data_IF_573246448319
#
_entry.id   IF_573246448319
#
_cell.length_a   1.000
_cell.length_b   1.000
_cell.length_c   1.000
_cell.angle_alpha   90.00
_cell.angle_beta   90.00
_cell.angle_gamma   90.00
#
_symmetry.space_group_name_H-M   'P 1'
#
loop_
_entity.id
_entity.type
_entity.pdbx_description
1 polymer ?
#
# COMPACT_ATOMS: atom_id res chain seq x y z
N UNK A 1 -74.21 -4.31 11.59
CA UNK A 1 -73.11 -4.68 10.97
C UNK A 1 -71.89 -3.48 10.64
N UNK A 2 -71.08 -3.71 11.75
CA UNK A 2 -70.25 -2.66 11.30
C UNK A 2 -68.54 -3.54 10.75
N UNK A 3 -68.60 -3.18 9.74
CA UNK A 3 -67.35 -3.92 9.47
C UNK A 3 -65.82 -3.11 9.66
N UNK A 4 -65.08 -4.09 10.28
CA UNK A 4 -63.56 -3.43 11.05
C UNK A 4 -62.60 -3.80 10.18
N UNK A 5 -62.19 -2.44 9.51
CA UNK A 5 -61.00 -2.17 8.61
C UNK A 5 -59.95 -2.24 9.57
N UNK A 6 -59.26 -3.59 9.18
CA UNK A 6 -57.86 -3.97 9.86
C UNK A 6 -56.68 -3.32 8.99
N UNK A 7 -56.29 -2.22 9.41
CA UNK A 7 -55.17 -1.56 8.92
C UNK A 7 -53.70 -2.23 9.32
N UNK A 8 -53.46 -2.59 8.31
CA UNK A 8 -52.26 -3.61 7.87
C UNK A 8 -51.29 -2.51 8.02
N UNK A 9 -50.61 -1.69 8.78
CA UNK A 9 -49.37 -1.20 8.86
C UNK A 9 -48.07 -1.87 8.87
N UNK A 10 -47.42 -2.13 7.28
CA UNK A 10 -46.39 -2.80 7.32
C UNK A 10 -45.32 -2.14 7.38
N UNK A 11 -45.01 -2.15 8.66
CA UNK A 11 -43.16 -1.82 8.96
C UNK A 11 -42.08 -2.17 7.59
N UNK A 12 -42.20 -0.78 6.52
CA UNK A 12 -40.88 -1.26 5.53
C UNK A 12 -39.29 -0.97 6.65
N UNK A 13 -38.57 -1.77 6.94
CA UNK A 13 -37.45 -1.26 7.24
C UNK A 13 -36.83 -1.71 6.49
N UNK A 14 -36.56 0.00 6.15
CA UNK A 14 -35.22 0.03 5.24
C UNK A 14 -34.28 0.00 6.02
N UNK A 15 -33.81 -1.35 5.31
CA UNK A 15 -32.20 -1.80 5.53
C UNK A 15 -31.32 -0.58 4.73
N UNK A 16 -30.53 0.54 5.81
CA UNK A 16 -29.79 1.18 4.73
C UNK A 16 -28.69 -0.12 5.21
N UNK A 17 -28.14 0.10 3.58
CA UNK A 17 -26.84 -0.77 3.79
C UNK A 17 -25.92 -0.24 4.44
N UNK A 18 -25.77 -1.00 5.92
CA UNK A 18 -24.30 -0.17 6.63
C UNK A 18 -22.84 -0.33 5.98
N UNK A 19 -22.63 1.13 5.58
CA UNK A 19 -21.10 1.85 5.07
C UNK A 19 -20.13 1.18 6.23
N UNK A 20 -19.51 -0.24 5.87
CA UNK A 20 -18.52 -0.50 6.97
C UNK A 20 -17.19 0.56 6.31
N UNK A 21 -16.75 1.31 5.82
CA UNK A 21 -16.15 2.29 5.97
C UNK A 21 -16.11 3.39 5.88
N UNK A 22 -16.58 4.10 7.39
CA UNK A 22 -17.18 5.64 7.90
C UNK A 22 -15.90 6.58 7.28
N UNK A 23 -14.53 6.07 6.87
CA UNK A 23 -13.73 6.70 7.03
C UNK A 23 -12.99 6.34 5.71
N UNK A 24 -13.17 6.84 4.19
CA UNK A 24 -12.56 6.95 3.63
C UNK A 24 -11.72 7.88 2.69
N UNK A 25 -10.50 7.11 2.67
CA UNK A 25 -9.05 7.92 2.40
C UNK A 25 -8.82 7.43 0.86
N UNK A 26 -8.94 8.32 -0.07
CA UNK A 26 -8.29 8.22 -1.82
C UNK A 26 -7.31 9.34 -1.77
N UNK A 27 -6.52 9.04 -2.51
CA UNK A 27 -5.01 9.67 -3.29
C UNK A 27 -5.42 9.70 -4.20
N UNK A 28 -4.71 11.12 -4.77
CA UNK A 28 -4.61 11.09 -6.49
C UNK A 28 -4.02 10.12 -7.11
N UNK A 29 -4.66 9.61 -8.09
CA UNK A 29 -4.02 8.22 -8.80
C UNK A 29 -2.92 8.49 -9.80
N UNK A 30 -2.06 9.56 -9.64
CA UNK A 30 -1.16 9.91 -10.24
C UNK A 30 0.06 9.11 -9.11
N UNK A 31 -0.26 8.96 -7.81
CA UNK A 31 0.52 8.22 -7.12
C UNK A 31 0.58 6.56 -7.21
N UNK A 32 -0.01 6.58 -8.68
CA UNK A 32 0.41 5.00 -8.89
C UNK A 32 -0.81 4.09 -8.71
N UNK A 33 -1.49 4.13 -7.97
CA UNK A 33 -2.99 3.61 -7.44
C UNK A 33 -4.13 4.23 -7.17
N UNK A 34 -5.55 3.48 -7.12
CA UNK A 34 -6.93 3.89 -6.63
C UNK A 34 -6.80 3.00 -5.57
N UNK A 35 -8.63 3.67 -4.87
CA UNK A 35 -9.10 2.67 -3.74
C UNK A 35 -10.59 3.02 -4.62
N UNK A 36 -11.57 1.99 -4.27
CA UNK A 36 -12.71 2.40 -4.47
C UNK A 36 -13.32 2.21 -3.37
N UNK A 37 -14.23 2.36 -3.23
CA UNK A 37 -15.03 2.13 -1.71
C UNK A 37 -16.56 1.88 -1.68
N UNK A 38 -17.08 0.73 -1.68
CA UNK A 38 -18.52 -0.08 -1.76
C UNK A 38 -18.99 -0.31 -0.19
N UNK A 39 -20.07 -1.02 -0.07
CA UNK A 39 -20.39 -1.24 1.50
C UNK A 39 -19.88 -2.22 2.33
N UNK A 40 -19.34 -3.21 1.58
CA UNK A 40 -19.18 -4.18 2.38
C UNK A 40 -17.48 -4.66 1.47
N UNK A 41 -17.09 -3.93 1.03
CA UNK A 41 -15.73 -4.63 0.41
C UNK A 41 -14.83 -2.99 -0.64
N UNK A 42 -13.52 -3.54 -1.10
CA UNK A 42 -12.97 -2.24 -1.24
C UNK A 42 -12.29 -2.49 -2.57
N UNK A 43 -12.23 -2.30 -3.37
CA UNK A 43 -11.11 -2.37 -4.75
C UNK A 43 -9.85 -1.66 -4.46
N UNK A 44 -8.48 -2.32 -4.72
CA UNK A 44 -7.33 -1.54 -4.53
C UNK A 44 -7.16 -1.98 -5.94
N UNK A 45 -6.77 -0.49 -6.71
CA UNK A 45 -5.65 -1.20 -7.93
C UNK A 45 -4.42 -0.65 -8.13
N UNK A 46 -3.46 -1.07 -8.47
CA UNK A 46 -1.85 -1.07 -8.45
C UNK A 46 -2.06 -0.21 -10.02
N UNK A 47 -2.14 0.58 -10.37
CA UNK A 47 -2.43 1.20 -11.55
C UNK A 47 -0.80 1.21 -12.36
N UNK A 48 0.41 0.80 -11.91
CA UNK A 48 1.55 0.31 -12.62
C UNK A 48 1.83 -0.47 -13.19
N UNK A 49 1.23 -1.75 -11.83
CA UNK A 49 1.15 -3.25 -12.96
C UNK A 49 0.03 -3.56 -13.62
N UNK A 50 -1.26 -2.85 -13.41
CA UNK A 50 -2.49 -3.22 -13.82
C UNK A 50 -2.98 -4.28 -13.02
N UNK A 51 -2.98 -4.14 -11.97
CA UNK A 51 -3.51 -5.24 -10.98
C UNK A 51 -4.31 -5.02 -9.92
N UNK A 52 -5.42 -5.78 -9.92
CA UNK A 52 -7.06 -4.95 -9.20
C UNK A 52 -6.85 -6.19 -7.80
N UNK A 53 -7.08 -5.52 -6.80
CA UNK A 53 -7.18 -6.55 -6.04
C UNK A 53 -8.76 -5.96 -5.17
N UNK A 54 -9.69 -7.17 -4.72
CA UNK A 54 -11.17 -6.79 -4.16
C UNK A 54 -10.62 -6.68 -2.73
N UNK A 55 -10.89 -6.42 -1.79
CA UNK A 55 -10.63 -6.76 0.01
C UNK A 55 -12.15 -7.00 0.45
N UNK A 56 -12.63 -7.81 1.01
CA UNK A 56 -13.68 -8.15 1.56
C UNK A 56 -13.62 -7.99 2.96
N UNK A 57 -14.83 -7.25 3.84
CA UNK A 57 -14.32 -6.92 5.50
C UNK A 57 -15.38 -8.47 5.76
N UNK A 58 -15.27 -8.81 6.94
CA UNK A 58 -16.16 -8.94 8.13
C UNK A 58 -16.45 -10.62 7.92
N UNK A 59 -15.51 -11.49 7.31
CA UNK A 59 -16.03 -12.53 7.28
C UNK A 59 -16.69 -12.95 6.05
N UNK A 60 -17.57 -11.97 4.96
CA UNK A 60 -18.11 -12.44 4.02
C UNK A 60 -17.53 -13.56 3.48
N UNK A 61 -18.07 -14.44 2.55
CA UNK A 61 -17.77 -15.49 1.74
C UNK A 61 -16.67 -14.71 0.54
N UNK A 62 -15.49 -15.47 0.44
CA UNK A 62 -14.93 -14.77 -0.55
C UNK A 62 -15.28 -15.37 -2.16
N UNK A 63 -16.72 -14.90 -2.48
CA UNK A 63 -16.93 -15.12 -3.75
C UNK A 63 -16.16 -15.12 -4.57
N UNK A 64 -14.95 -15.69 -5.25
CA UNK A 64 -14.12 -15.42 -6.70
C UNK A 64 -14.64 -14.82 -7.91
N UNK A 65 -14.61 -13.35 -7.59
CA UNK A 65 -15.43 -12.62 -8.55
C UNK A 65 -14.00 -12.67 -9.66
N UNK A 66 -14.43 -13.07 -10.64
CA UNK A 66 -13.94 -13.82 -12.66
C UNK A 66 -13.37 -11.78 -12.40
N UNK A 67 -12.13 -11.80 -12.67
CA UNK A 67 -11.16 -10.57 -13.07
C UNK A 67 -10.89 -9.60 -11.99
N UNK A 68 -10.68 -10.02 -10.83
CA UNK A 68 -9.42 -9.74 -9.82
C UNK A 68 -7.86 -10.73 -10.14
N UNK A 69 -7.17 -10.00 -9.97
CA UNK A 69 -5.76 -10.65 -9.42
C UNK A 69 -5.77 -11.21 -7.93
N UNK A 70 -6.14 -11.01 -7.42
CA UNK A 70 -6.20 -11.74 -6.09
C UNK A 70 -7.97 -11.08 -5.27
N UNK A 71 -8.30 -11.90 -4.01
CA UNK A 71 -9.21 -11.54 -2.99
C UNK A 71 -9.20 -11.88 -1.44
N UNK A 72 -9.24 -11.16 -1.07
CA UNK A 72 -8.73 -10.95 0.56
C UNK A 72 -9.52 -10.47 1.29
N UNK A 73 -9.75 -10.98 2.70
CA UNK A 73 -10.44 -10.76 3.97
C UNK A 73 -9.30 -9.76 4.39
N UNK A 74 -9.66 -8.66 4.67
CA UNK A 74 -8.87 -7.28 5.80
C UNK A 74 -9.88 -7.85 7.35
N UNK A 75 -8.91 -6.91 7.96
CA UNK A 75 -7.57 -7.38 7.67
C UNK A 75 -6.27 -8.63 7.55
N UNK A 76 -5.50 -8.46 6.46
CA UNK A 76 -4.62 -9.51 6.22
C UNK A 76 -3.94 -9.98 7.75
N UNK A 77 -3.73 -11.04 8.05
CA UNK A 77 -2.97 -11.73 9.27
C UNK A 77 -1.43 -12.30 8.82
N UNK A 78 -1.34 -13.21 8.04
CA UNK A 78 -0.31 -13.59 7.81
C UNK A 78 0.42 -13.14 6.92
N UNK A 79 1.52 -12.48 6.49
CA UNK A 79 2.44 -12.34 5.57
C UNK A 79 3.81 -12.71 5.03
N UNK A 80 4.18 -12.89 3.78
CA UNK A 80 5.38 -13.21 3.14
C UNK A 80 6.14 -11.98 2.73
N UNK A 81 6.83 -11.37 2.76
CA UNK A 81 7.37 -10.26 2.09
C UNK A 81 8.61 -10.55 1.17
N UNK A 82 8.28 -10.81 -0.35
CA UNK A 82 9.28 -11.24 -1.39
C UNK A 82 9.73 -9.96 -1.89
N UNK A 83 10.25 -9.19 -1.17
CA UNK A 83 10.99 -7.91 -1.73
C UNK A 83 11.77 -6.72 -0.98
N UNK A 84 11.89 -7.65 0.21
CA UNK A 84 12.68 -6.77 1.48
C UNK A 84 12.45 -5.18 1.17
N UNK A 85 13.77 -5.33 0.63
CA UNK A 85 14.55 -3.69 0.35
C UNK A 85 13.72 -2.80 0.24
N UNK A 86 12.46 -2.75 -0.18
CA UNK A 86 11.29 -1.87 -0.97
C UNK A 86 10.10 -2.31 -0.24
N UNK A 87 9.84 -3.12 0.48
CA UNK A 87 8.34 -3.09 0.66
C UNK A 87 8.28 -3.31 2.03
N UNK A 88 9.52 -4.13 2.65
CA UNK A 88 9.30 -4.31 4.43
C UNK A 88 9.36 -3.12 5.44
N UNK A 89 9.93 -1.50 4.94
CA UNK A 89 9.90 -0.48 5.63
C UNK A 89 8.52 -0.20 6.18
N UNK A 90 7.54 -0.28 5.24
CA UNK A 90 6.14 0.00 5.29
C UNK A 90 5.39 -0.65 6.51
N UNK A 91 5.79 -1.84 6.41
CA UNK A 91 5.53 -2.98 7.66
C UNK A 91 5.79 -2.37 8.58
N UNK A 92 6.95 -1.99 8.86
CA UNK A 92 7.71 -1.40 10.27
C UNK A 92 6.97 -0.11 10.51
N UNK A 93 6.64 0.71 9.38
CA UNK A 93 6.33 2.17 9.77
C UNK A 93 4.89 2.20 10.45
N UNK A 94 3.80 1.08 9.51
CA UNK A 94 2.63 0.84 10.01
C UNK A 94 2.68 -0.31 11.43
N UNK A 95 3.77 -0.77 12.06
CA UNK A 95 3.74 -1.24 13.07
C UNK A 95 3.19 -2.95 13.18
N UNK A 96 3.42 -3.45 11.62
CA UNK A 96 2.58 -4.50 11.59
C UNK A 96 4.11 -5.59 11.19
N UNK A 97 4.94 -5.57 12.23
CA UNK A 97 6.07 -6.18 11.99
C UNK A 97 5.76 -8.15 12.31
N UNK A 98 4.62 -8.11 13.51
CA UNK A 98 4.08 -9.31 13.67
C UNK A 98 3.05 -10.14 13.05
N UNK A 99 2.66 -9.21 11.98
CA UNK A 99 1.97 -10.29 10.58
C UNK A 99 3.21 -11.05 9.49
N UNK A 100 4.41 -10.66 9.85
CA UNK A 100 5.55 -10.86 8.79
C UNK A 100 5.78 -12.16 9.60
N UNK A 101 5.73 -12.95 8.42
CA UNK A 101 5.96 -14.73 9.13
C UNK A 101 7.07 -15.00 7.96
N UNK A 102 7.43 -14.59 6.87
CA UNK A 102 8.62 -15.11 5.90
C UNK A 102 9.03 -13.27 5.43
N UNK A 103 9.95 -13.45 5.09
CA UNK A 103 11.03 -12.51 4.35
C UNK A 103 12.20 -13.02 3.54
N UNK A 104 12.12 -12.40 2.57
CA UNK A 104 13.41 -12.48 1.19
C UNK A 104 13.56 -11.16 0.27
N UNK A 105 15.17 -10.85 0.48
CA UNK A 105 16.05 -11.48 1.14
C UNK A 105 15.93 -11.31 1.89
N UNK A 106 16.26 -12.52 3.25
CA UNK A 106 16.11 -12.02 5.00
C UNK A 106 17.79 -11.89 4.97
N UNK A 107 18.91 -11.98 4.29
CA UNK A 107 20.30 -11.51 4.44
C UNK A 107 20.43 -9.69 4.23
N UNK A 108 19.34 -9.39 3.85
CA UNK A 108 19.25 -7.81 3.42
C UNK A 108 18.60 -7.41 4.46
N UNK A 109 17.87 -7.59 5.35
CA UNK A 109 17.07 -7.17 6.52
C UNK A 109 18.39 -6.70 7.67
N UNK A 110 18.31 -5.55 8.51
CA UNK A 110 19.02 -5.11 9.31
C UNK A 110 18.30 -4.78 10.80
N UNK A 111 17.01 -4.61 10.31
CA UNK A 111 15.90 -4.20 11.40
C UNK A 111 15.92 -5.66 12.90
N UNK A 112 16.31 -5.50 13.74
CA UNK A 112 15.99 -5.82 14.52
C UNK A 112 14.65 -6.76 14.92
N UNK A 113 13.89 -6.19 14.33
CA UNK A 113 12.65 -6.79 14.43
C UNK A 113 11.97 -8.02 13.85
N UNK A 114 13.01 -8.26 13.01
CA UNK A 114 12.97 -9.42 12.53
C UNK A 114 14.13 -10.52 11.89
N UNK A 115 14.39 -9.94 13.00
CA UNK A 115 15.94 -11.06 13.29
C UNK A 115 15.94 -12.60 13.43
N UNK A 116 14.70 -12.77 13.77
CA UNK A 116 13.95 -14.40 13.88
C UNK A 116 13.66 -15.12 12.65
N UNK A 117 13.44 -13.75 11.25
CA UNK A 117 12.59 -14.48 10.26
C UNK A 117 13.71 -14.79 8.98
N UNK A 118 12.56 -15.60 8.10
CA UNK A 118 13.74 -16.49 7.24
C UNK A 118 12.88 -16.91 5.97
N UNK A 119 13.43 -16.73 4.74
CA UNK A 119 12.53 -16.78 3.83
C UNK A 119 11.79 -18.18 3.87
N UNK A 120 11.83 -19.21 5.05
CA UNK A 120 10.39 -19.79 4.99
C UNK A 120 9.48 -19.05 6.29
N UNK A 121 8.20 -19.57 5.90
CA UNK A 121 7.19 -18.97 6.57
C UNK A 121 6.98 -19.58 8.04
N UNK A 122 7.04 -19.06 9.54
CA UNK A 122 6.47 -19.65 10.62
C UNK A 122 5.22 -19.89 10.32
N UNK A 123 4.52 -19.76 9.90
CA UNK A 123 2.62 -19.85 9.70
C UNK A 123 2.23 -19.38 8.58
N UNK A 124 2.37 -20.86 7.64
CA UNK A 124 1.89 -21.10 6.35
C UNK A 124 -0.10 -20.78 6.16
N UNK A 125 -0.64 -20.54 7.30
CA UNK A 125 -1.91 -20.52 7.13
C UNK A 125 -2.74 -19.22 6.35
N UNK A 126 -3.18 -19.20 5.66
CA UNK A 126 -3.77 -17.65 4.67
C UNK A 126 -2.24 -16.84 4.63
N UNK A 127 -1.26 -17.50 4.51
CA UNK A 127 -0.49 -16.65 3.89
C UNK A 127 -0.33 -15.85 2.68
N UNK A 128 -0.20 -14.47 3.20
CA UNK A 128 -0.09 -13.49 1.56
C UNK A 128 0.91 -13.00 1.41
N UNK A 129 1.41 -13.20 0.28
CA UNK A 129 2.83 -12.90 -0.80
C UNK A 129 2.93 -11.64 -0.87
N UNK A 130 3.33 -10.52 -0.21
CA UNK A 130 3.58 -9.07 -1.02
C UNK A 130 4.70 -9.18 -1.39
N UNK A 131 4.97 -8.76 -3.13
CA UNK A 131 6.12 -9.03 -4.23
C UNK A 131 5.82 -7.79 -4.75
N UNK A 132 7.27 -7.32 -6.00
CA UNK A 132 7.01 -6.38 -6.65
C UNK A 132 6.20 -6.61 -7.82
N UNK A 133 5.64 -7.62 -8.18
CA UNK A 133 4.48 -7.87 -8.81
C UNK A 133 3.48 -9.12 -8.61
N UNK A 134 2.33 -9.41 -8.60
CA UNK A 134 1.80 -10.36 -8.01
C UNK A 134 1.88 -11.54 -9.39
N UNK A 135 2.39 -12.95 -9.25
CA UNK A 135 2.31 -13.84 -9.87
C UNK A 135 1.29 -15.12 -8.97
N UNK A 136 0.41 -14.59 -7.98
CA UNK A 136 -0.34 -15.32 -8.26
C UNK A 136 -1.56 -15.21 -6.95
N UNK A 137 -2.88 -15.96 -7.34
CA UNK A 137 -4.00 -15.15 -6.47
C UNK A 137 -3.91 -14.90 -4.77
N UNK A 138 -2.67 -15.14 -4.46
CA UNK A 138 -2.26 -15.33 -3.21
C UNK A 138 -1.22 -14.49 -2.83
N UNK A 139 -1.01 -13.25 -4.05
CA UNK A 139 0.48 -12.73 -3.66
C UNK A 139 -0.33 -11.28 -4.46
N UNK A 140 0.54 -10.04 -3.91
CA UNK A 140 -0.22 -9.02 -3.72
C UNK A 140 1.19 -7.77 -4.25
N UNK A 141 1.17 -7.19 -5.43
CA UNK A 141 2.06 -6.86 -6.35
C UNK A 141 2.52 -5.26 -5.45
N UNK A 142 3.34 -4.95 -4.81
CA UNK A 142 3.78 -3.16 -4.09
C UNK A 142 5.00 -2.65 -5.57
N UNK A 143 4.12 -1.86 -6.28
CA UNK A 143 5.28 -1.23 -7.44
C UNK A 143 5.58 0.41 -6.46
N UNK A 144 5.98 0.91 -5.14
CA UNK A 144 6.67 1.42 -4.58
C UNK A 144 8.26 1.89 -5.18
N UNK A 145 8.79 1.13 -5.42
CA UNK A 145 10.08 0.94 -6.19
C UNK A 145 10.32 1.59 -7.77
N UNK A 146 8.97 1.81 -8.21
CA UNK A 146 8.98 2.08 -9.63
C UNK A 146 10.09 3.48 -9.65
N UNK A 147 10.99 3.41 -10.82
CA UNK A 147 11.64 4.37 -11.49
C UNK A 147 10.78 5.79 -11.32
N UNK A 148 9.31 5.79 -12.65
CA UNK A 148 8.65 6.54 -12.80
C UNK A 148 8.03 7.29 -11.36
N UNK A 149 7.72 7.16 -10.81
CA UNK A 149 7.66 7.84 -9.62
C UNK A 149 8.19 8.31 -8.74
N UNK A 150 8.08 9.95 -8.09
CA UNK A 150 8.46 10.90 -7.72
C UNK A 150 8.90 10.21 -6.30
N UNK A 151 10.00 11.11 -5.33
CA UNK A 151 10.00 10.25 -4.11
C UNK A 151 8.67 9.97 -2.98
N UNK A 152 8.21 11.46 -3.33
CA UNK A 152 6.99 11.60 -2.39
C UNK A 152 5.88 10.60 -2.50
N UNK A 153 5.92 10.27 -4.06
CA UNK A 153 4.67 9.72 -4.68
C UNK A 153 5.47 7.68 -4.33
N UNK A 154 6.70 7.47 -4.36
CA UNK A 154 7.09 6.16 -3.88
C UNK A 154 6.21 6.39 -2.24
N UNK A 155 6.83 6.97 -1.12
CA UNK A 155 6.22 7.26 -0.27
C UNK A 155 4.59 6.76 0.02
N UNK A 156 3.85 7.38 -0.93
CA UNK A 156 2.32 7.37 -0.49
C UNK A 156 1.76 6.02 -0.52
N UNK A 157 3.01 5.05 -0.99
CA UNK A 157 2.99 3.50 -1.14
C UNK A 157 2.22 2.68 0.35
N UNK A 158 3.03 3.64 1.51
CA UNK A 158 2.37 3.43 3.04
C UNK A 158 1.01 3.45 3.13
N UNK A 159 0.23 4.13 2.02
CA UNK A 159 -1.14 3.99 2.39
C UNK A 159 -2.08 2.87 1.37
N UNK A 160 -1.51 2.57 0.24
CA UNK A 160 -1.29 1.54 -0.73
C UNK A 160 -1.34 0.55 0.45
N UNK A 161 -0.52 -0.08 0.89
CA UNK A 161 0.10 -1.30 1.92
C UNK A 161 -1.40 -1.12 2.88
N UNK A 162 -1.72 -0.12 3.59
CA UNK A 162 -2.66 0.12 4.84
C UNK A 162 -4.12 0.08 4.39
N UNK A 163 -4.66 0.10 3.12
CA UNK A 163 -5.76 -0.56 2.42
C UNK A 163 -5.57 -2.15 2.98
N UNK A 164 -4.79 -3.25 2.93
CA UNK A 164 -4.81 -4.71 3.24
C UNK A 164 -5.02 -4.90 4.67
N UNK A 165 -5.15 -3.40 5.33
CA UNK A 165 -4.73 -4.22 7.25
C UNK A 165 -5.74 -3.20 7.84
N UNK A 166 -6.73 -2.69 7.24
CA UNK A 166 -7.71 -1.21 7.86
C UNK A 166 -7.08 -0.33 8.39
N UNK A 167 -5.68 -0.23 8.13
CA UNK A 167 -5.10 0.80 8.67
C UNK A 167 -5.20 2.43 7.83
N UNK A 168 -6.01 2.81 6.89
CA UNK A 168 -6.01 3.78 6.12
C UNK A 168 -5.91 5.39 6.88
N UNK A 169 -6.37 5.11 8.25
CA UNK A 169 -6.37 6.89 9.01
C UNK A 169 -5.21 6.98 8.80
N UNK A 170 -4.50 5.99 10.25
CA UNK A 170 -3.09 5.84 10.90
C UNK A 170 -2.12 6.48 9.80
N UNK A 171 -2.21 5.40 8.37
CA UNK A 171 -0.89 5.35 7.14
C UNK A 171 -1.19 7.05 6.82
N UNK A 172 -2.48 7.55 6.25
CA UNK A 172 -2.38 9.29 6.49
C UNK A 172 -2.05 10.22 6.97
N UNK A 173 -2.22 9.89 8.46
CA UNK A 173 -1.73 10.51 8.87
C UNK A 173 -0.01 10.79 9.02
N UNK A 174 0.61 9.26 9.04
CA UNK A 174 1.86 9.34 8.68
C UNK A 174 2.21 9.65 7.36
N UNK A 175 2.30 9.53 6.67
CA UNK A 175 2.04 9.77 4.99
C UNK A 175 2.21 11.34 4.66
N UNK A 176 0.92 12.13 5.91
CA UNK A 176 0.97 13.42 5.54
C UNK A 176 2.47 14.25 6.91
N UNK A 177 2.06 13.59 7.64
CA UNK A 177 3.68 13.98 8.26
C UNK A 177 5.11 13.64 7.65
N UNK A 178 4.62 12.63 7.19
CA UNK A 178 6.27 12.79 6.37
C UNK A 178 6.52 13.27 4.92
N UNK A 179 5.46 14.10 4.17
CA UNK A 179 5.68 15.17 3.57
C UNK A 179 5.62 16.38 3.77
N UNK A 180 4.97 16.60 5.14
CA UNK A 180 5.82 17.68 5.54
C UNK A 180 7.17 18.20 6.11
N UNK A 181 7.70 16.81 6.33
CA UNK A 181 9.25 17.11 7.15
C UNK A 181 10.13 16.99 5.51
N UNK A 182 9.36 16.14 4.54
CA UNK A 182 10.23 16.51 2.94
C UNK A 182 10.21 17.27 2.46
N UNK A 183 8.91 18.19 2.18
CA UNK A 183 8.47 19.96 2.15
C UNK A 183 9.70 20.69 2.32
N UNK A 184 9.90 20.50 4.21
CA UNK A 184 10.64 21.32 5.03
C UNK A 184 12.40 21.50 4.59
N UNK A 185 12.69 20.02 4.30
CA UNK A 185 13.96 19.97 4.12
C UNK A 185 13.96 20.15 2.32
N UNK A 186 13.27 20.29 1.43
CA UNK A 186 13.27 20.97 0.38
C UNK A 186 13.89 21.90 0.08
N UNK A 187 12.19 23.10 1.32
CA UNK A 187 12.52 24.22 1.10
C UNK A 187 13.87 24.69 1.91
N UNK A 188 14.25 24.06 2.84
CA UNK A 188 15.44 24.37 3.36
C UNK A 188 16.59 24.21 2.48
N UNK A 189 17.00 23.48 1.60
CA UNK A 189 17.89 22.89 0.63
C UNK A 189 18.07 23.96 -0.15
N UNK A 190 16.72 24.30 -0.64
CA UNK A 190 17.13 25.65 -2.13
C UNK A 190 17.93 26.83 -1.63
N UNK A 191 18.10 27.28 -0.01
CA UNK A 191 18.48 28.15 0.35
C UNK A 191 19.97 27.71 0.83
N UNK A 192 20.37 26.13 0.41
CA UNK A 192 22.11 26.07 0.54
C UNK A 192 22.76 26.31 -0.81
N UNK A 193 22.25 26.79 -1.58
CA UNK A 193 22.75 27.09 -2.49
C UNK A 193 22.89 26.02 -3.99
N UNK A 194 23.22 26.02 -5.08
CA UNK A 194 23.04 24.65 -6.50
C UNK A 194 24.28 23.94 -5.56
N UNK A 195 23.93 22.87 -6.04
CA UNK A 195 25.07 21.04 -5.70
C UNK A 195 25.24 20.60 -7.23
N UNK A 196 26.15 20.19 -8.00
CA UNK A 196 26.33 19.48 -8.69
C UNK A 196 26.47 18.14 -8.21
N UNK A 197 25.38 17.26 -8.29
CA UNK A 197 25.12 16.21 -7.76
C UNK A 197 25.14 14.98 -8.94
N UNK A 198 25.24 13.85 -8.76
CA UNK A 198 25.26 12.61 -9.67
C UNK A 198 25.12 11.21 -9.25
N UNK A 199 23.69 10.88 -9.34
CA UNK A 199 23.82 9.59 -9.38
C UNK A 199 23.99 8.47 -9.93
N UNK A 200 24.97 7.10 -9.12
CA UNK A 200 25.33 6.43 -10.33
C UNK A 200 25.14 5.02 -9.28
N UNK A 201 24.89 4.21 -10.60
CA UNK A 201 25.10 2.67 -10.06
C UNK A 201 25.48 1.67 -11.14
N UNK A 202 26.38 0.97 -10.29
CA UNK A 202 27.76 -0.29 -11.05
C UNK A 202 26.64 -1.70 -11.26
N UNK A 203 26.38 -2.09 -11.57
CA UNK A 203 25.47 -3.34 -12.37
C UNK A 203 26.62 -4.65 -12.22
N UNK A 204 28.09 -4.51 -12.05
CA UNK A 204 29.25 -5.52 -12.06
C UNK A 204 30.19 -5.48 -13.35
N UNK A 205 29.50 -4.75 -14.37
CA UNK A 205 30.22 -4.66 -15.90
C UNK A 205 30.44 -3.06 -15.94
N UNK A 206 29.20 -1.91 -15.60
CA UNK A 206 29.88 -0.87 -15.95
C UNK A 206 28.82 0.67 -15.23
N UNK A 207 29.57 1.62 -14.84
CA UNK A 207 29.20 2.29 -14.21
C UNK A 207 27.91 2.91 -15.10
N UNK A 208 26.58 3.37 -14.33
CA UNK A 208 25.30 3.72 -15.36
C UNK A 208 25.24 5.15 -14.38
N UNK A 209 24.77 6.72 -15.31
CA UNK A 209 24.37 7.72 -14.67
C UNK A 209 22.99 7.09 -14.49
N UNK A 210 22.22 7.59 -13.37
CA UNK A 210 20.71 7.81 -13.19
C UNK A 210 19.94 8.74 -13.24
N UNK A 211 18.80 8.60 -14.11
CA UNK A 211 18.32 9.88 -14.51
C UNK A 211 16.53 9.57 -14.37
N UNK A 212 16.11 8.42 -13.67
CA UNK A 212 14.86 8.38 -13.37
C UNK A 212 14.01 9.50 -12.91
N UNK A 213 12.93 9.49 -13.16
CA UNK A 213 12.24 10.32 -12.38
C UNK A 213 12.25 10.98 -11.04
N UNK A 214 12.02 9.58 -10.20
CA UNK A 214 12.80 9.58 -8.55
C UNK A 214 14.16 10.41 -8.35
N UNK A 215 15.08 10.08 -8.93
CA UNK A 215 16.17 10.28 -8.28
C UNK A 215 16.56 11.56 -9.23
N UNK A 216 16.05 11.83 -10.27
CA UNK A 216 15.88 13.48 -10.52
C UNK A 216 15.20 14.18 -9.90
N UNK A 217 13.81 13.88 -9.17
CA UNK A 217 13.45 14.91 -8.35
C UNK A 217 14.12 15.14 -7.03
N UNK A 218 14.67 13.89 -6.77
CA UNK A 218 15.72 14.17 -5.29
C UNK A 218 16.83 15.11 -5.49
N UNK A 219 17.14 15.23 -6.46
CA UNK A 219 18.64 15.44 -7.11
C UNK A 219 17.87 17.33 -7.23
N UNK A 220 16.90 17.62 -7.65
CA UNK A 220 16.37 18.87 -7.83
C UNK A 220 15.76 19.43 -6.58
N UNK A 221 15.41 18.51 -5.79
CA UNK A 221 14.69 18.79 -4.31
C UNK A 221 16.20 19.08 -3.90
N UNK A 222 17.21 18.55 -3.79
CA UNK A 222 18.41 19.22 -2.70
C UNK A 222 18.92 20.65 -3.07
N UNK A 223 18.25 21.27 -4.20
CA UNK A 223 18.24 22.63 -4.14
C UNK A 223 19.13 22.85 -5.35
N UNK A 224 19.41 21.64 -6.40
CA UNK A 224 20.09 21.97 -7.82
C UNK A 224 18.95 22.32 -8.37
N UNK A 225 19.10 23.67 -9.12
CA UNK A 225 18.41 24.61 -9.92
C UNK A 225 19.30 24.52 -11.08
N UNK A 226 18.47 23.92 -12.19
CA UNK A 226 19.37 23.91 -13.57
C UNK A 226 18.93 25.20 -13.98
#
# INVERSE_FOLDING_TARGET
MYILFLLLTGLITIVFGQDNYPKKIQLDSSNGFSVEYFNNYKIVHNLLNNEKYMLVCCGMTLDNNTGYTGVFSTPIQNIAVDSALYTLPFFELLNLTNHVQAIVPANNVTSPCYANLTATPQNSTNLVTFTVKSNSTSSIGVSANNPSLTPLQQMSWIVYIAYFFDMEYYANQLYSSLNTNYECHKTNLLHSGAKNIAWTSYDGSAWTLKYDNYTNTLIEDSGNTK
#
